data_IF_912214999539
#
_entry.id   IF_912214999539
#
_cell.length_a   1.000
_cell.length_b   1.000
_cell.length_c   1.000
_cell.angle_alpha   90.00
_cell.angle_beta   90.00
_cell.angle_gamma   90.00
#
_symmetry.space_group_name_H-M   'P 1'
#
loop_
_entity.id
_entity.type
_entity.pdbx_description
1 polymer ?
#
# COMPACT_ATOMS: atom_id res chain seq x y z
N UNK A 1 19.23 -15.75 8.13
CA UNK A 1 18.96 -16.59 7.43
C UNK A 1 18.50 -15.68 6.07
N UNK A 2 19.02 -14.87 5.65
CA UNK A 2 18.57 -13.35 4.60
C UNK A 2 19.31 -14.27 3.45
N UNK A 3 18.62 -15.23 2.78
CA UNK A 3 18.91 -15.92 1.59
C UNK A 3 18.56 -14.18 -0.19
N UNK A 4 20.09 -14.69 -0.55
CA UNK A 4 20.43 -13.54 -1.59
C UNK A 4 19.62 -13.00 -2.32
N UNK A 5 19.23 -12.29 -1.85
CA UNK A 5 18.34 -10.65 -3.20
C UNK A 5 19.21 -10.00 -4.30
N UNK A 6 19.06 -10.44 -5.50
CA UNK A 6 20.22 -9.77 -6.35
C UNK A 6 20.37 -8.45 -6.63
N UNK A 7 21.45 -7.74 -5.81
CA UNK A 7 21.58 -6.32 -5.70
C UNK A 7 21.90 -5.08 -6.62
N UNK A 8 20.40 -5.93 -7.84
CA UNK A 8 20.84 -5.21 -9.56
C UNK A 8 19.56 -6.22 -9.95
N UNK A 9 18.48 -5.18 -10.30
CA UNK A 9 17.50 -5.34 -10.65
C UNK A 9 15.83 -4.86 -10.37
N UNK A 10 14.85 -4.94 -10.78
CA UNK A 10 13.44 -4.34 -10.40
C UNK A 10 12.85 -5.26 -9.00
N UNK A 11 13.64 -6.18 -8.62
CA UNK A 11 13.19 -7.12 -7.83
C UNK A 11 14.49 -7.08 -6.59
N UNK A 12 15.29 -5.94 -6.90
CA UNK A 12 16.45 -6.21 -5.92
C UNK A 12 16.54 -5.45 -4.65
N UNK A 13 15.48 -4.36 -3.85
CA UNK A 13 15.54 -3.74 -2.81
C UNK A 13 14.80 -4.87 -2.09
N UNK A 14 15.46 -5.31 -0.37
CA UNK A 14 14.59 -5.91 0.27
C UNK A 14 13.11 -5.76 0.51
N UNK A 15 12.16 -6.51 0.67
CA UNK A 15 10.93 -6.33 1.13
C UNK A 15 11.02 -5.35 2.37
N UNK A 16 11.96 -5.74 3.28
CA UNK A 16 11.66 -4.87 4.50
C UNK A 16 11.94 -3.19 4.43
N UNK A 17 12.82 -2.83 3.01
CA UNK A 17 13.11 -1.41 2.55
C UNK A 17 11.78 -0.80 1.67
N UNK A 18 11.15 -1.84 1.00
CA UNK A 18 10.19 -1.45 0.56
C UNK A 18 8.69 -1.54 1.26
N UNK A 19 8.46 -2.21 2.57
CA UNK A 19 7.59 -2.06 3.55
C UNK A 19 7.80 -0.55 4.40
N UNK A 20 8.89 0.18 5.12
CA UNK A 20 9.80 0.94 5.40
C UNK A 20 9.31 2.40 4.56
N UNK A 21 9.26 2.13 3.39
CA UNK A 21 9.10 3.39 1.79
C UNK A 21 7.65 3.54 2.15
N UNK A 22 6.57 2.08 2.27
CA UNK A 22 5.53 2.23 2.45
C UNK A 22 4.56 3.03 3.81
N UNK A 23 4.98 2.72 4.97
CA UNK A 23 5.11 3.40 6.23
C UNK A 23 5.31 4.76 6.04
N UNK A 24 6.47 5.10 5.42
CA UNK A 24 6.69 6.47 5.23
C UNK A 24 6.26 7.02 4.92
N UNK A 25 5.25 6.47 3.34
CA UNK A 25 4.44 7.46 2.65
C UNK A 25 3.20 7.21 3.17
N UNK A 26 2.75 6.36 4.12
CA UNK A 26 1.53 6.33 4.40
C UNK A 26 1.68 7.22 6.06
N UNK A 27 2.59 7.57 6.25
CA UNK A 27 2.66 8.64 7.62
C UNK A 27 2.08 10.14 7.33
N UNK A 28 2.86 10.45 6.18
CA UNK A 28 2.98 11.72 5.28
C UNK A 28 1.66 11.73 4.45
N UNK A 29 0.98 10.77 4.06
CA UNK A 29 -0.50 10.99 4.08
C UNK A 29 -1.49 11.60 4.79
N UNK A 30 -1.40 10.38 5.99
CA UNK A 30 -1.97 10.26 7.05
C UNK A 30 -1.56 11.78 7.91
N UNK A 31 -0.98 12.43 7.90
CA UNK A 31 -0.38 13.72 8.65
C UNK A 31 -1.13 14.31 7.83
N UNK A 32 -0.97 14.68 6.06
CA UNK A 32 -1.77 15.73 5.22
C UNK A 32 -3.51 15.82 5.49
N UNK A 33 -3.83 14.25 5.62
CA UNK A 33 -5.15 14.00 5.75
C UNK A 33 -5.63 14.71 7.11
N UNK A 34 -4.81 14.44 8.22
CA UNK A 34 -5.81 14.97 9.66
C UNK A 34 -5.30 17.02 9.52
N UNK A 35 -4.36 17.44 8.75
CA UNK A 35 -4.45 18.71 8.42
C UNK A 35 -5.53 18.68 7.37
N UNK A 36 -5.63 18.49 6.74
CA UNK A 36 -6.29 19.02 5.34
C UNK A 36 -8.23 19.13 6.03
N UNK A 37 -8.42 17.85 6.61
CA UNK A 37 -10.09 17.41 7.42
C UNK A 37 -10.35 17.08 8.70
N UNK A 38 -8.91 17.57 9.33
CA UNK A 38 -9.02 17.52 10.98
C UNK A 38 -9.64 19.17 11.75
N UNK A 39 -8.88 19.95 11.03
CA UNK A 39 -9.58 20.66 11.12
C UNK A 39 -10.58 21.33 11.46
N UNK A 40 -11.54 20.93 10.40
CA UNK A 40 -12.80 21.12 10.48
C UNK A 40 -13.49 20.55 12.00
N UNK A 41 -13.38 19.72 12.71
CA UNK A 41 -13.54 18.84 13.94
C UNK A 41 -12.91 19.17 15.01
N UNK A 42 -11.76 20.16 14.84
CA UNK A 42 -10.56 20.38 15.75
C UNK A 42 -10.94 19.92 16.90
N UNK A 43 -10.42 18.98 17.62
CA UNK A 43 -10.43 18.83 18.93
C UNK A 43 -8.77 19.52 19.80
N UNK A 44 -8.75 20.02 20.42
CA UNK A 44 -7.81 20.92 20.73
C UNK A 44 -6.92 19.98 21.69
N UNK A 45 -5.31 20.13 21.54
CA UNK A 45 -4.72 19.63 22.30
C UNK A 45 -4.29 18.25 21.87
N UNK A 46 -4.85 17.21 23.29
CA UNK A 46 -4.41 15.37 23.15
C UNK A 46 -4.94 15.47 22.01
N UNK A 47 -6.25 15.55 22.21
CA UNK A 47 -7.40 14.88 20.91
C UNK A 47 -6.75 14.98 19.56
N UNK A 48 -6.56 15.92 18.79
CA UNK A 48 -5.55 16.28 17.71
C UNK A 48 -4.53 15.59 17.63
N UNK A 49 -3.38 15.07 18.58
CA UNK A 49 -2.48 14.24 19.07
C UNK A 49 -3.32 12.96 18.51
N UNK A 50 -4.00 12.02 18.95
CA UNK A 50 -4.83 11.01 19.11
C UNK A 50 -5.41 10.76 17.67
N UNK A 51 -6.19 11.66 17.03
CA UNK A 51 -6.32 11.50 15.83
C UNK A 51 -5.23 11.59 14.61
N UNK A 52 -4.43 12.46 14.99
CA UNK A 52 -3.24 12.86 14.18
C UNK A 52 -2.75 11.12 13.86
N UNK A 53 -2.24 10.48 15.41
CA UNK A 53 -1.90 9.39 15.83
C UNK A 53 -2.69 8.08 14.67
N UNK A 54 -3.78 8.09 14.77
CA UNK A 54 -5.09 6.87 14.31
C UNK A 54 -4.44 6.96 12.90
N UNK A 55 -4.48 8.00 12.07
CA UNK A 55 -4.07 8.29 10.82
C UNK A 55 -3.28 8.02 10.28
N UNK A 56 -2.39 8.40 11.01
CA UNK A 56 -0.83 8.25 10.79
C UNK A 56 -0.58 7.01 10.90
N UNK A 57 -1.05 6.12 11.59
CA UNK A 57 -1.31 4.48 11.63
C UNK A 57 -1.46 3.76 10.94
N UNK A 58 -3.06 3.99 10.96
CA UNK A 58 -3.79 3.42 9.69
C UNK A 58 -3.36 3.58 8.14
N UNK A 59 -2.78 4.86 7.75
CA UNK A 59 -2.25 5.03 6.48
C UNK A 59 -0.87 4.11 6.48
N UNK A 60 -0.15 4.29 7.33
CA UNK A 60 0.97 3.87 7.42
C UNK A 60 1.18 2.36 7.38
N UNK A 61 0.31 1.78 8.27
CA UNK A 61 -0.12 0.38 8.23
C UNK A 61 -0.85 -0.32 6.87
N UNK A 62 -1.19 0.39 5.73
CA UNK A 62 -2.34 0.04 5.36
C UNK A 62 -0.91 0.01 3.88
N UNK A 63 -0.14 1.21 3.61
CA UNK A 63 0.98 1.20 2.99
C UNK A 63 1.89 0.50 2.97
N UNK A 64 2.05 0.10 4.31
CA UNK A 64 3.48 -1.05 4.51
C UNK A 64 3.23 -2.16 4.32
N UNK A 65 1.95 -2.57 4.82
CA UNK A 65 1.17 -4.13 4.01
C UNK A 65 0.96 -4.23 3.15
N UNK A 66 0.82 -3.04 2.17
CA UNK A 66 0.45 -3.23 0.83
C UNK A 66 2.14 -3.37 -0.05
N UNK A 67 2.94 -2.59 0.39
CA UNK A 67 4.08 -2.87 -0.18
C UNK A 67 5.15 -4.06 0.59
N UNK A 68 5.04 -4.60 1.25
CA UNK A 68 5.52 -5.81 2.08
C UNK A 68 4.75 -6.81 1.13
N UNK A 69 3.49 -6.96 0.59
CA UNK A 69 2.53 -8.14 0.21
C UNK A 69 2.92 -7.90 -1.58
N UNK A 70 2.92 -6.66 -2.04
CA UNK A 70 3.48 -6.68 -3.37
C UNK A 70 4.71 -7.39 -3.78
N UNK A 71 5.95 -6.92 -2.72
CA UNK A 71 7.08 -7.51 -2.98
C UNK A 71 7.31 -8.94 -2.92
N UNK A 72 6.54 -9.20 -2.06
CA UNK A 72 6.64 -10.61 -1.85
C UNK A 72 6.16 -11.36 -2.87
N UNK A 73 5.00 -11.19 -3.31
CA UNK A 73 4.75 -11.05 -4.50
C UNK A 73 5.30 -11.75 -5.81
N UNK A 74 5.70 -10.47 -6.24
CA UNK A 74 7.12 -10.21 -6.97
C UNK A 74 7.90 -11.29 -6.98
N UNK A 75 8.20 -11.53 -5.57
CA UNK A 75 9.74 -12.16 -5.35
C UNK A 75 9.40 -13.84 -5.51
N UNK A 76 7.81 -14.24 -5.22
CA UNK A 76 7.79 -15.36 -5.10
C UNK A 76 7.48 -15.91 -6.63
N UNK A 77 6.97 -14.94 -7.66
CA UNK A 77 6.16 -15.01 -8.70
C UNK A 77 7.42 -14.81 -9.88
N UNK A 78 8.43 -14.36 -9.57
CA UNK A 78 9.22 -13.35 -10.28
C UNK A 78 8.46 -12.59 -12.23
N UNK A 79 8.19 -11.78 -11.37
CA UNK A 79 6.97 -10.99 -12.46
C UNK A 79 6.38 -10.08 -11.78
N UNK A 80 6.02 -8.90 -12.76
CA UNK A 80 5.99 -7.42 -11.94
C UNK A 80 4.25 -7.52 -12.85
N UNK A 81 3.30 -7.50 -12.29
CA UNK A 81 1.85 -7.78 -13.00
C UNK A 81 0.92 -7.16 -11.93
N UNK A 82 -0.08 -6.75 -12.91
CA UNK A 82 -1.48 -6.25 -12.12
C UNK A 82 -1.80 -6.90 -11.08
N UNK A 83 -1.54 -8.54 -10.76
CA UNK A 83 -2.07 -9.21 -9.97
C UNK A 83 -1.35 -9.32 -8.74
N UNK A 84 0.04 -8.75 -8.68
CA UNK A 84 0.61 -8.41 -7.37
C UNK A 84 0.39 -7.34 -6.54
N UNK A 85 -0.39 -6.27 -7.32
CA UNK A 85 -1.00 -4.89 -6.70
C UNK A 85 -2.32 -5.41 -6.12
N UNK A 86 -3.22 -6.21 -7.25
CA UNK A 86 -4.21 -6.98 -6.52
C UNK A 86 -4.18 -7.43 -5.32
N UNK A 87 -2.97 -8.47 -4.67
CA UNK A 87 -2.77 -9.26 -3.88
C UNK A 87 -2.21 -8.00 -2.86
N UNK A 88 -1.44 -7.21 -2.61
CA UNK A 88 -1.05 -6.14 -2.05
C UNK A 88 -2.05 -5.32 -1.48
N UNK A 89 -3.14 -4.68 -2.37
CA UNK A 89 -4.53 -4.02 -1.95
C UNK A 89 -5.20 -5.05 -1.19
N UNK A 90 -5.50 -6.17 -1.85
CA UNK A 90 -6.45 -6.98 -1.15
C UNK A 90 -5.77 -7.66 0.56
N UNK A 91 -4.74 -7.78 0.54
CA UNK A 91 -3.98 -7.93 2.15
C UNK A 91 -4.34 -6.76 2.80
N UNK A 92 -4.11 -5.58 2.50
CA UNK A 92 -4.40 -4.27 2.81
C UNK A 92 -5.44 -3.51 3.03
N UNK A 93 -6.70 -4.11 2.25
CA UNK A 93 -8.13 -4.21 2.61
C UNK A 93 -8.49 -4.56 3.85
N UNK A 94 -8.29 -6.18 3.96
CA UNK A 94 -7.89 -6.86 4.78
C UNK A 94 -8.33 -6.29 6.11
N UNK A 95 -6.57 -6.01 6.33
CA UNK A 95 -5.60 -5.34 7.21
C UNK A 95 -6.75 -3.93 7.46
N UNK A 96 -7.22 -2.98 7.04
CA UNK A 96 -7.75 -1.90 7.13
C UNK A 96 -9.58 -2.43 7.31
N UNK A 97 -10.20 -3.61 7.59
CA UNK A 97 -11.03 -3.93 7.72
C UNK A 97 -11.22 -5.38 9.05
N UNK A 98 -10.58 -4.98 9.65
CA UNK A 98 -9.97 -5.77 10.83
C UNK A 98 -11.02 -5.50 11.91
N UNK A 99 -11.65 -4.06 12.05
CA UNK A 99 -12.30 -3.77 13.02
C UNK A 99 -13.65 -3.65 12.68
N UNK A 100 -14.01 -4.52 11.66
CA UNK A 100 -15.53 -4.41 10.69
C UNK A 100 -15.98 -5.94 11.39
N UNK A 101 -17.33 -5.93 12.14
CA UNK A 101 -17.45 -6.57 12.81
C UNK A 101 -18.19 -7.71 11.76
N UNK A 102 -18.01 -7.30 10.54
CA UNK A 102 -18.99 -7.85 9.41
C UNK A 102 -17.66 -8.85 8.55
N UNK A 103 -17.64 -9.90 8.61
CA UNK A 103 -17.07 -10.65 7.57
C UNK A 103 -17.13 -10.17 5.36
N UNK A 104 -18.27 -9.39 5.45
CA UNK A 104 -19.04 -9.51 4.46
C UNK A 104 -18.01 -7.91 3.72
N UNK A 105 -18.29 -7.20 4.57
CA UNK A 105 -17.04 -5.89 4.78
C UNK A 105 -16.00 -5.85 4.71
N UNK A 106 -15.03 -6.68 5.41
CA UNK A 106 -14.32 -7.02 5.06
C UNK A 106 -13.53 -7.65 3.75
N UNK A 107 -14.46 -8.77 3.63
CA UNK A 107 -14.25 -9.47 1.74
C UNK A 107 -14.32 -8.23 1.01
N UNK A 108 -15.56 -6.98 1.33
CA UNK A 108 -16.02 -6.03 0.21
C UNK A 108 -14.73 -5.17 -0.07
N UNK A 109 -13.99 -4.97 1.39
CA UNK A 109 -13.15 -3.91 1.43
C UNK A 109 -11.78 -4.21 1.29
N UNK A 110 -11.44 -5.76 1.11
CA UNK A 110 -10.46 -6.16 0.54
C UNK A 110 -10.87 -6.39 -0.85
N UNK A 111 -11.49 -6.73 -1.75
CA UNK A 111 -11.61 -6.68 -3.23
C UNK A 111 -11.37 -5.87 -3.66
N UNK A 112 -12.31 -4.07 -2.98
CA UNK A 112 -12.50 -3.07 -3.86
C UNK A 112 -10.95 -2.18 -3.97
N UNK A 113 -10.07 -2.42 -2.66
CA UNK A 113 -8.83 -2.29 -2.55
C UNK A 113 -8.28 -2.53 -3.41
N UNK A 114 -8.06 -4.01 -3.48
CA UNK A 114 -7.21 -4.75 -4.39
C UNK A 114 -7.59 -4.47 -6.02
N UNK A 115 -8.75 -4.69 -6.41
CA UNK A 115 -9.07 -4.06 -7.49
C UNK A 115 -9.05 -2.69 -8.09
N UNK A 116 -9.00 -1.22 -6.97
CA UNK A 116 -8.46 -0.09 -7.43
C UNK A 116 -7.14 -0.30 -7.42
N UNK A 117 -6.25 -1.26 -6.72
CA UNK A 117 -4.30 -0.82 -7.01
C UNK A 117 -4.68 -1.70 -7.97
N UNK A 118 -4.64 -2.55 -8.33
CA UNK A 118 -4.69 -2.95 -9.82
C UNK A 118 -4.71 -2.30 -11.05
N UNK A 119 -6.03 -1.56 -10.93
CA UNK A 119 -6.68 -0.84 -12.07
C UNK A 119 -5.74 0.46 -12.05
N UNK A 120 -4.95 1.00 -10.95
CA UNK A 120 -4.35 2.21 -10.79
C UNK A 120 -2.91 1.52 -11.52
N UNK A 121 -2.48 0.30 -11.04
CA UNK A 121 -1.22 -0.19 -11.67
C UNK A 121 -1.62 -0.42 -13.19
N UNK A 122 -2.37 -0.81 -13.93
CA UNK A 122 -2.80 -1.13 -15.52
C UNK A 122 -2.86 0.53 -15.88
N UNK A 123 -3.25 1.31 -15.37
CA UNK A 123 -3.41 2.86 -15.58
C UNK A 123 -2.38 3.41 -16.03
N UNK A 124 -1.68 3.46 -14.53
CA UNK A 124 -0.31 4.24 -15.08
C UNK A 124 1.14 3.61 -14.94
N UNK A 125 0.96 2.51 -15.01
CA UNK A 125 2.10 1.67 -15.64
C UNK A 125 2.82 2.31 -16.86
N UNK A 126 3.85 2.59 -16.83
CA UNK A 126 4.84 3.28 -18.31
C UNK A 126 4.54 2.02 -18.88
N UNK A 127 3.98 2.19 -20.40
CA UNK A 127 4.40 1.52 -21.76
C UNK A 127 5.95 1.81 -21.56
N UNK A 128 6.20 0.73 -21.16
CA UNK A 128 8.00 0.59 -21.73
C UNK A 128 8.29 0.40 -22.77
N UNK A 129 8.98 1.60 -23.36
CA UNK A 129 9.31 2.02 -24.74
C UNK A 129 9.67 1.26 -25.65
N UNK A 130 9.86 -0.37 -25.81
CA UNK A 130 9.37 -1.99 -26.22
C UNK A 130 8.72 -1.95 -27.56
N UNK A 131 7.57 -1.14 -27.43
CA UNK A 131 6.33 -1.46 -27.66
C UNK A 131 5.89 -0.37 -29.10
N UNK A 132 6.93 0.92 -28.83
CA UNK A 132 7.01 2.09 -29.81
C UNK A 132 8.47 1.56 -31.11
N UNK A 133 9.31 0.53 -30.88
CA UNK A 133 9.72 0.39 -32.29
C UNK A 133 9.31 -0.59 -33.12
N UNK A 134 7.85 -1.59 -32.40
CA UNK A 134 6.99 -2.11 -33.25
C UNK A 134 5.94 -1.98 -34.54
N UNK A 135 6.37 -0.15 -34.55
CA UNK A 135 5.53 0.33 -35.64
C UNK A 135 6.20 1.18 -36.80
#
# INVERSE_FOLDING_TARGET
>A
MFSDAPTTGPYAPPCGSRCFEGVARGSMIGAAWTFAYGADEAPKGRAFGTTLARNCFGFASFLGVYSAVTCAAEKARRRDDGLNNFLGGCAAGAFAAVESPTVRAALGTSLATGMVCALFYMAFKPRTREENWSL
#
